data_IF_622770442706
#
_entry.id   IF_622770442706
#
_cell.length_a   1.000
_cell.length_b   1.000
_cell.length_c   1.000
_cell.angle_alpha   90.00
_cell.angle_beta   90.00
_cell.angle_gamma   90.00
#
_symmetry.space_group_name_H-M   'P 1'
#
loop_
_entity.id
_entity.type
_entity.pdbx_description
1 polymer ?
#
# COMPACT_ATOMS: atom_id res chain seq x y z
N UNK A 1 36.72 -9.97 -3.60
CA UNK A 1 36.35 -8.32 -3.32
C UNK A 1 35.20 -8.75 -1.93
N UNK A 2 34.02 -9.39 -1.84
CA UNK A 2 33.06 -9.85 -1.11
C UNK A 2 33.81 -10.12 0.30
N UNK A 3 34.67 -11.26 0.08
CA UNK A 3 35.21 -11.68 1.28
C UNK A 3 36.07 -10.41 2.00
N UNK A 4 36.46 -9.57 1.16
CA UNK A 4 37.38 -8.37 2.02
C UNK A 4 36.11 -7.55 2.79
N UNK A 5 35.00 -7.49 2.38
CA UNK A 5 34.11 -7.07 2.96
C UNK A 5 33.80 -7.28 3.86
N UNK A 6 33.72 -8.37 4.30
CA UNK A 6 33.36 -9.73 5.26
C UNK A 6 34.64 -9.28 6.42
N UNK A 7 35.60 -9.63 5.95
CA UNK A 7 36.81 -9.26 6.80
C UNK A 7 36.76 -7.70 7.62
N UNK A 8 36.25 -6.60 6.82
CA UNK A 8 36.23 -5.63 7.52
C UNK A 8 35.06 -5.17 8.22
N UNK A 9 33.80 -5.76 8.26
CA UNK A 9 32.75 -5.73 8.94
C UNK A 9 32.12 -6.58 9.85
N UNK A 10 32.16 -5.92 11.23
CA UNK A 10 31.27 -6.74 12.61
C UNK A 10 30.25 -7.74 11.87
N UNK A 11 30.64 -9.00 12.31
CA UNK A 11 29.62 -9.78 12.40
C UNK A 11 30.07 -10.82 10.85
N UNK A 12 30.90 -9.97 10.04
CA UNK A 12 31.29 -10.64 8.50
C UNK A 12 32.48 -12.23 9.08
N UNK A 13 33.45 -11.86 9.86
CA UNK A 13 34.22 -13.28 10.23
C UNK A 13 33.15 -14.64 10.67
N UNK A 14 31.95 -14.40 11.32
CA UNK A 14 31.27 -15.43 12.16
C UNK A 14 30.61 -15.69 10.69
N UNK A 15 30.04 -15.37 9.53
CA UNK A 15 29.38 -15.91 8.38
C UNK A 15 30.70 -16.68 7.88
N UNK A 16 31.67 -16.13 8.01
CA UNK A 16 32.49 -17.30 7.29
C UNK A 16 33.03 -18.58 7.97
N UNK A 17 33.02 -18.18 9.13
CA UNK A 17 33.38 -19.28 10.19
C UNK A 17 32.10 -20.06 10.46
N UNK A 18 30.80 -20.15 10.33
CA UNK A 18 29.44 -21.17 9.98
C UNK A 18 29.66 -21.57 8.65
N UNK A 19 29.61 -21.21 7.99
CA UNK A 19 30.14 -21.78 5.68
C UNK A 19 30.94 -22.75 6.31
N UNK A 20 32.16 -22.17 6.76
CA UNK A 20 33.47 -23.20 6.98
C UNK A 20 33.15 -24.42 7.96
N UNK A 21 32.31 -24.23 8.53
CA UNK A 21 32.02 -25.62 9.44
C UNK A 21 30.81 -26.40 8.79
N UNK A 22 29.82 -25.62 8.56
CA UNK A 22 28.96 -26.50 7.96
C UNK A 22 28.30 -26.78 6.43
N UNK A 23 29.66 -26.39 5.76
CA UNK A 23 29.14 -26.18 4.49
C UNK A 23 27.58 -25.31 3.82
N UNK A 24 27.14 -24.65 4.56
CA UNK A 24 25.81 -24.06 4.66
C UNK A 24 25.95 -22.43 5.18
N UNK A 25 24.84 -21.99 5.08
CA UNK A 25 24.16 -20.85 5.64
C UNK A 25 23.09 -20.43 6.27
N UNK A 26 22.74 -20.36 7.96
CA UNK A 26 21.49 -20.41 8.04
C UNK A 26 20.97 -19.34 7.51
N UNK A 27 19.37 -19.25 7.65
CA UNK A 27 18.88 -18.07 7.21
C UNK A 27 18.94 -16.84 7.56
N UNK A 28 19.67 -16.30 9.08
CA UNK A 28 19.97 -15.47 9.72
C UNK A 28 21.16 -15.08 8.98
N UNK A 29 22.44 -15.81 9.16
CA UNK A 29 23.18 -15.44 8.65
C UNK A 29 23.59 -15.04 7.13
N UNK A 30 22.53 -16.26 6.12
CA UNK A 30 22.26 -15.12 4.69
C UNK A 30 21.53 -13.99 4.46
N UNK A 31 20.50 -14.04 5.93
CA UNK A 31 20.34 -12.35 5.76
C UNK A 31 21.37 -10.87 5.94
N UNK A 32 22.53 -11.52 7.54
CA UNK A 32 23.41 -10.59 7.80
C UNK A 32 24.31 -10.71 6.91
N UNK A 33 24.72 -11.50 5.71
CA UNK A 33 25.75 -11.17 4.52
C UNK A 33 25.46 -10.08 3.78
N UNK A 34 23.76 -10.47 3.34
CA UNK A 34 23.07 -9.60 2.52
C UNK A 34 23.60 -7.78 3.63
N UNK A 35 22.99 -7.69 4.87
CA UNK A 35 23.00 -6.70 5.06
C UNK A 35 24.53 -6.04 5.27
N UNK A 36 25.23 -6.75 5.68
CA UNK A 36 26.60 -6.26 5.46
C UNK A 36 27.27 -5.60 3.70
N UNK A 37 26.90 -6.57 3.01
CA UNK A 37 26.90 -6.05 1.54
C UNK A 37 26.84 -4.96 1.33
N UNK A 38 25.33 -4.32 1.79
CA UNK A 38 24.46 -3.38 1.68
C UNK A 38 24.74 -2.38 2.16
N UNK A 39 25.17 -2.68 3.43
CA UNK A 39 25.54 -1.27 4.13
C UNK A 39 26.92 -1.33 3.61
N UNK A 40 28.12 -1.53 2.69
CA UNK A 40 29.32 -1.14 2.27
C UNK A 40 28.45 -0.42 0.54
N UNK A 41 28.32 -1.30 0.42
CA UNK A 41 27.27 -0.55 -1.31
C UNK A 41 27.20 0.95 -0.69
N UNK A 42 26.18 1.12 0.47
CA UNK A 42 25.78 2.36 0.97
C UNK A 42 26.86 3.29 1.21
N UNK A 43 27.84 2.98 1.77
CA UNK A 43 29.13 4.11 2.49
C UNK A 43 29.58 3.95 1.54
N UNK A 44 30.05 3.34 0.08
CA UNK A 44 30.66 4.00 -0.97
C UNK A 44 29.83 4.76 -2.35
N UNK A 45 28.71 4.63 -1.83
CA UNK A 45 27.91 5.14 -3.17
C UNK A 45 26.89 5.64 -2.98
N UNK A 46 26.27 5.71 -1.37
CA UNK A 46 25.20 6.43 -0.81
C UNK A 46 23.75 5.41 -1.26
N UNK A 47 22.93 6.65 -1.45
CA UNK A 47 21.60 5.97 -1.48
C UNK A 47 20.95 4.93 -2.85
N UNK A 48 21.99 5.52 -4.11
CA UNK A 48 21.40 5.08 -5.50
C UNK A 48 22.69 4.49 -6.10
N UNK A 49 23.19 3.42 -5.44
CA UNK A 49 24.05 2.67 -6.33
C UNK A 49 23.85 2.22 -7.72
N UNK A 50 25.12 2.20 -8.23
CA UNK A 50 25.04 1.80 -9.57
C UNK A 50 24.81 0.39 -9.70
N UNK A 51 24.55 0.39 -11.17
CA UNK A 51 24.10 -1.26 -11.31
C UNK A 51 25.14 -2.00 -11.55
N UNK A 52 26.31 -1.91 -12.06
CA UNK A 52 27.96 -2.37 -11.43
C UNK A 52 28.37 -2.73 -10.31
N UNK A 53 28.18 -2.14 -9.70
CA UNK A 53 28.43 -2.30 -7.71
C UNK A 53 27.42 -3.41 -7.44
N UNK A 54 26.27 -3.68 -7.73
CA UNK A 54 25.20 -4.11 -7.57
C UNK A 54 25.59 -5.43 -8.00
N UNK A 55 25.74 -5.70 -9.47
CA UNK A 55 26.54 -6.81 -10.00
C UNK A 55 27.86 -7.34 -9.30
N UNK A 56 28.60 -6.61 -9.16
CA UNK A 56 30.04 -6.72 -8.79
C UNK A 56 29.86 -7.68 -7.46
N UNK A 57 28.96 -7.14 -6.00
CA UNK A 57 28.34 -7.84 -5.07
C UNK A 57 27.80 -8.92 -4.99
N UNK A 58 27.24 -9.13 -5.79
CA UNK A 58 26.16 -10.75 -6.05
C UNK A 58 27.25 -11.44 -6.83
N UNK A 59 28.04 -11.13 -7.67
CA UNK A 59 28.70 -12.00 -8.55
C UNK A 59 29.85 -12.95 -7.30
N UNK A 60 30.16 -11.36 -6.39
CA UNK A 60 31.28 -11.91 -5.87
C UNK A 60 30.74 -13.33 -4.42
N UNK A 61 29.26 -13.11 -4.46
CA UNK A 61 28.72 -14.08 -3.30
C UNK A 61 29.00 -15.72 -3.42
N UNK A 62 28.65 -16.03 -5.16
CA UNK A 62 28.73 -17.47 -5.41
C UNK A 62 29.94 -18.02 -4.96
N UNK A 63 30.92 -17.40 -5.84
CA UNK A 63 32.29 -18.27 -4.95
C UNK A 63 32.78 -18.44 -3.64
N UNK A 64 31.69 -17.50 -3.25
CA UNK A 64 32.81 -17.61 -1.53
C UNK A 64 31.87 -18.42 -0.71
N UNK A 65 30.16 -18.69 -1.30
CA UNK A 65 29.24 -19.25 -0.90
C UNK A 65 28.48 -20.27 -1.84
N UNK A 66 29.19 -21.46 -2.06
CA UNK A 66 28.80 -22.17 -3.82
C UNK A 66 27.43 -22.73 -3.52
N UNK A 67 26.89 -23.02 -1.89
CA UNK A 67 25.52 -23.41 -1.50
C UNK A 67 24.50 -22.63 -2.20
N UNK A 68 24.88 -21.03 -2.19
CA UNK A 68 23.99 -20.44 -2.36
C UNK A 68 23.88 -19.69 -3.68
N UNK A 69 24.16 -20.83 -4.42
CA UNK A 69 24.31 -20.61 -6.16
C UNK A 69 22.80 -20.90 -6.50
N UNK A 70 21.98 -19.88 -7.47
CA UNK A 70 21.10 -20.35 -8.17
C UNK A 70 20.79 -21.16 -9.24
N UNK A 71 20.22 -23.04 -9.32
CA UNK A 71 20.61 -23.42 -9.84
C UNK A 71 19.95 -23.09 -11.11
N UNK A 72 18.82 -22.55 -11.14
CA UNK A 72 17.52 -22.31 -12.27
C UNK A 72 17.84 -20.88 -13.20
N UNK A 73 19.46 -20.36 -12.72
CA UNK A 73 19.87 -18.72 -13.10
C UNK A 73 20.89 -19.05 -14.24
N UNK A 74 21.30 -18.47 -15.16
CA UNK A 74 22.50 -18.66 -15.83
C UNK A 74 23.85 -18.37 -15.24
N UNK A 75 23.75 -17.62 -14.31
CA UNK A 75 25.12 -16.83 -14.21
C UNK A 75 25.68 -17.41 -12.15
N UNK A 76 24.29 -17.52 -11.46
CA UNK A 76 24.19 -18.69 -10.38
C UNK A 76 24.11 -17.30 -8.75
N UNK A 77 23.95 -16.13 -9.38
CA UNK A 77 23.80 -14.86 -8.43
C UNK A 77 22.76 -13.99 -8.70
N UNK A 78 21.91 -14.04 -9.51
CA UNK A 78 20.64 -13.47 -9.84
C UNK A 78 19.35 -12.97 -8.81
N UNK A 79 19.12 -14.51 -8.12
CA UNK A 79 18.47 -13.82 -7.10
C UNK A 79 19.28 -13.00 -6.04
N UNK A 80 20.40 -12.95 -5.86
CA UNK A 80 21.24 -11.40 -5.35
C UNK A 80 20.89 -10.37 -5.82
N UNK A 81 21.60 -10.53 -7.16
CA UNK A 81 21.01 -8.83 -7.96
C UNK A 81 20.83 -9.44 -9.63
N UNK A 82 19.76 -9.11 -10.10
CA UNK A 82 19.30 -9.19 -11.92
C UNK A 82 20.07 -7.85 -12.19
N UNK A 83 20.83 -7.76 -13.43
CA UNK A 83 21.10 -6.63 -14.03
C UNK A 83 19.88 -5.90 -15.15
N UNK A 84 19.32 -7.19 -15.29
CA UNK A 84 17.88 -7.24 -16.81
C UNK A 84 17.01 -6.66 -15.77
N UNK A 85 16.15 -7.40 -14.84
CA UNK A 85 15.36 -7.01 -13.74
C UNK A 85 15.43 -5.95 -13.05
N UNK A 86 16.54 -5.76 -12.59
CA UNK A 86 16.85 -4.69 -11.21
C UNK A 86 16.55 -5.31 -10.01
N UNK A 87 16.48 -6.12 -9.54
CA UNK A 87 15.74 -6.91 -8.87
C UNK A 87 16.65 -8.07 -8.10
N UNK A 88 16.24 -8.42 -6.66
CA UNK A 88 16.96 -9.68 -6.25
C UNK A 88 17.58 -8.94 -4.82
N UNK A 89 17.73 -9.85 -3.78
CA UNK A 89 17.75 -9.48 -2.21
C UNK A 89 18.77 -8.17 -2.05
N UNK A 90 20.24 -8.28 -2.95
CA UNK A 90 20.63 -6.57 -2.71
C UNK A 90 19.87 -5.82 -2.76
N UNK A 91 19.02 -5.79 -4.05
CA UNK A 91 18.17 -4.25 -4.91
C UNK A 91 17.14 -4.04 -3.46
N UNK A 92 16.59 -5.01 -3.25
CA UNK A 92 15.50 -4.97 -2.09
C UNK A 92 15.57 -4.43 -0.84
N UNK A 93 17.06 -4.58 -0.14
CA UNK A 93 17.37 -4.48 1.02
C UNK A 93 18.06 -2.60 0.79
N UNK A 94 18.43 -2.68 -0.21
CA UNK A 94 18.69 -0.97 -0.40
C UNK A 94 17.13 -0.04 -0.14
N UNK A 95 16.41 -0.85 -1.12
CA UNK A 95 15.22 0.01 -0.85
C UNK A 95 14.68 0.22 0.23
N UNK A 96 15.07 -0.63 1.14
CA UNK A 96 14.00 -0.74 2.62
C UNK A 96 15.29 -0.22 3.72
N UNK A 97 16.79 -0.39 3.54
CA UNK A 97 17.44 0.19 4.19
C UNK A 97 17.12 1.81 4.35
N UNK A 98 17.05 2.39 2.89
CA UNK A 98 16.96 3.99 2.45
C UNK A 98 15.44 4.64 3.07
N UNK A 99 14.64 3.82 3.11
CA UNK A 99 13.35 4.19 3.65
C UNK A 99 13.81 4.49 5.25
N UNK A 100 14.20 3.55 6.26
CA UNK A 100 14.43 3.78 7.65
C UNK A 100 15.41 5.10 8.02
N UNK A 101 16.29 5.43 6.89
CA UNK A 101 16.93 6.50 7.12
C UNK A 101 16.07 7.99 6.74
N UNK A 102 14.96 7.67 6.24
CA UNK A 102 14.84 9.15 5.69
C UNK A 102 13.78 9.36 6.82
N UNK A 103 13.63 8.10 7.82
CA UNK A 103 12.52 8.49 9.11
C UNK A 103 13.63 9.14 10.37
N UNK A 104 14.36 8.85 9.93
CA UNK A 104 15.34 9.59 11.17
C UNK A 104 16.09 11.07 11.02
N UNK A 105 16.22 11.44 9.78
CA UNK A 105 17.30 12.84 9.23
C UNK A 105 16.34 13.67 9.17
N UNK A 106 15.14 14.30 10.20
CA UNK A 106 14.81 15.44 10.09
C UNK A 106 15.84 16.77 10.05
N UNK A 107 15.20 17.64 9.00
CA UNK A 107 16.16 19.22 8.98
C UNK A 107 17.13 19.37 8.09
N UNK A 108 17.20 19.07 7.16
CA UNK A 108 17.64 20.36 5.87
C UNK A 108 16.75 20.62 4.36
N UNK A 109 16.68 21.54 3.33
CA UNK A 109 16.79 22.21 2.18
C UNK A 109 15.54 21.56 1.36
N UNK A 110 14.59 22.34 1.37
CA UNK A 110 13.16 22.14 0.09
C UNK A 110 14.74 22.92 -1.00
N UNK A 111 14.90 21.62 -2.16
CA UNK A 111 14.90 23.10 -3.23
C UNK A 111 15.29 21.36 -4.31
N UNK A 112 13.97 21.80 -5.32
CA UNK A 112 14.52 20.99 -6.69
C UNK A 112 14.65 19.05 -7.16
N UNK A 113 14.24 18.53 -7.66
CA UNK A 113 14.30 18.04 -8.24
C UNK A 113 12.34 17.51 -8.83
N UNK A 114 12.19 17.95 -10.23
CA UNK A 114 11.24 17.41 -11.39
C UNK A 114 12.48 16.05 -11.32
N UNK A 115 11.61 14.88 -11.69
CA UNK A 115 11.71 13.65 -12.49
C UNK A 115 12.29 12.54 -12.47
N UNK A 116 10.72 11.99 -12.69
CA UNK A 116 10.74 10.54 -13.31
C UNK A 116 11.38 8.96 -12.13
N UNK A 117 10.30 8.05 -12.27
CA UNK A 117 10.59 6.87 -12.12
C UNK A 117 9.88 6.21 -10.44
N UNK A 118 8.57 5.93 -10.58
CA UNK A 118 7.54 4.60 -9.93
C UNK A 118 8.61 4.51 -8.54
N UNK A 119 8.09 4.36 -7.77
CA UNK A 119 8.38 3.68 -6.43
C UNK A 119 7.05 3.85 -5.45
N UNK A 120 6.54 2.41 -6.19
CA UNK A 120 5.50 1.27 -5.22
C UNK A 120 6.10 1.42 -3.77
N UNK A 121 5.26 2.65 -3.25
CA UNK A 121 5.56 2.78 -1.60
C UNK A 121 4.86 2.13 -0.63
N UNK A 122 5.81 0.27 -0.70
CA UNK A 122 5.31 -0.26 0.40
C UNK A 122 5.53 0.25 1.83
N UNK A 123 4.37 1.62 1.90
CA UNK A 123 4.39 2.35 3.49
C UNK A 123 3.45 3.13 3.11
N UNK A 124 3.17 3.52 2.06
CA UNK A 124 2.09 4.39 1.98
C UNK A 124 0.76 3.92 1.80
N UNK A 125 0.43 3.10 2.59
CA UNK A 125 -1.17 2.37 2.29
C UNK A 125 -2.16 2.89 3.06
N UNK A 126 -2.05 4.52 3.70
CA UNK A 126 -2.93 5.04 4.61
C UNK A 126 -4.08 6.04 3.79
N UNK A 127 -5.24 6.24 4.33
CA UNK A 127 -6.30 7.27 3.40
C UNK A 127 -5.81 8.23 2.63
N UNK A 128 -4.59 9.06 3.80
CA UNK A 128 -4.34 10.05 2.83
C UNK A 128 -2.71 10.12 2.10
N UNK A 129 -2.39 8.58 2.13
CA UNK A 129 -1.59 8.43 0.84
C UNK A 129 -1.77 8.89 -0.28
N UNK A 130 -1.00 9.56 -0.80
CA UNK A 130 -0.73 9.70 -2.46
C UNK A 130 -0.45 8.66 -3.12
N UNK A 131 -1.12 8.15 -3.68
CA UNK A 131 -0.72 6.64 -4.88
C UNK A 131 -1.41 7.58 -6.56
N UNK A 132 -0.35 7.11 -7.30
CA UNK A 132 0.32 7.07 -8.50
C UNK A 132 -0.74 6.54 -9.40
N UNK A 133 -1.80 7.16 -10.04
CA UNK A 133 -3.12 6.23 -10.69
C UNK A 133 -2.40 5.45 -11.92
N UNK A 134 -3.25 4.07 -12.16
CA UNK A 134 -2.68 2.90 -12.89
C UNK A 134 -3.28 3.76 -13.96
N UNK A 135 -1.97 3.80 -15.39
CA UNK A 135 -2.59 4.26 -16.36
C UNK A 135 -4.02 4.72 -17.19
N UNK A 136 -4.20 5.70 -16.45
CA UNK A 136 -5.43 7.10 -16.90
C UNK A 136 -4.99 8.50 -17.31
N UNK A 137 -3.14 8.39 -17.31
CA UNK A 137 -2.96 10.20 -17.09
C UNK A 137 -2.92 10.88 -18.91
N UNK A 138 -3.82 9.72 -19.84
CA UNK A 138 -3.18 10.41 -21.01
C UNK A 138 -4.51 11.07 -21.49
N UNK A 139 -6.12 11.61 -20.54
CA UNK A 139 -7.21 12.15 -21.08
C UNK A 139 -7.52 12.60 -19.48
N UNK A 140 -6.35 13.14 -19.09
CA UNK A 140 -7.41 14.31 -17.70
C UNK A 140 -6.74 15.78 -17.84
N UNK A 141 -8.17 16.35 -17.64
CA UNK A 141 -8.42 17.59 -18.16
C UNK A 141 -8.29 18.60 -17.18
N UNK A 142 -7.53 19.44 -17.42
CA UNK A 142 -7.02 20.75 -16.52
C UNK A 142 -7.44 22.24 -16.72
N UNK A 143 -7.40 22.84 -15.75
CA UNK A 143 -7.48 23.99 -15.67
C UNK A 143 -8.85 24.22 -16.45
N UNK A 144 -8.68 25.49 -17.13
CA UNK A 144 -10.91 25.51 -17.34
C UNK A 144 -11.10 24.74 -18.23
N UNK A 145 -10.90 23.23 -18.78
CA UNK A 145 -11.45 22.50 -19.50
C UNK A 145 -11.62 21.35 -18.29
N UNK A 146 -11.64 21.44 -17.02
CA UNK A 146 -11.76 20.71 -15.80
C UNK A 146 -12.78 21.21 -15.66
N UNK A 147 -13.12 22.82 -15.32
CA UNK A 147 -14.56 23.37 -14.99
C UNK A 147 -15.33 23.41 -16.07
N UNK A 148 -15.08 23.64 -17.27
CA UNK A 148 -16.58 23.01 -18.09
C UNK A 148 -16.76 21.74 -17.78
N UNK A 149 -16.21 20.78 -18.01
CA UNK A 149 -16.72 19.59 -17.62
C UNK A 149 -17.30 19.34 -16.66
N UNK A 150 -17.01 19.55 -15.25
CA UNK A 150 -17.61 19.78 -14.48
C UNK A 150 -19.24 20.59 -13.94
N UNK A 151 -19.18 21.59 -14.74
CA UNK A 151 -20.33 22.51 -14.88
C UNK A 151 -21.34 21.50 -15.89
N UNK A 152 -20.88 21.18 -17.12
CA UNK A 152 -21.43 20.40 -18.15
C UNK A 152 -22.07 18.92 -17.27
N UNK A 153 -21.29 18.51 -16.28
CA UNK A 153 -22.04 17.25 -15.83
C UNK A 153 -23.08 17.78 -14.59
N UNK A 154 -23.16 18.58 -14.51
CA UNK A 154 -24.27 19.20 -13.34
C UNK A 154 -25.26 19.41 -14.01
N UNK A 155 -25.57 19.44 -15.35
CA UNK A 155 -26.64 19.79 -16.32
C UNK A 155 -27.05 18.35 -17.27
N UNK A 156 -25.91 17.65 -17.23
CA UNK A 156 -26.51 16.32 -18.12
C UNK A 156 -27.24 15.02 -17.77
N UNK A 157 -27.97 14.69 -18.63
CA UNK A 157 -29.04 12.71 -17.79
C UNK A 157 -28.17 12.03 -18.58
N UNK A 158 -27.43 12.29 -19.64
CA UNK A 158 -26.65 10.99 -20.00
C UNK A 158 -25.65 10.54 -19.23
N UNK A 159 -25.97 9.30 -18.62
CA UNK A 159 -24.79 8.39 -17.73
C UNK A 159 -23.24 8.03 -17.99
N UNK A 160 -23.21 7.77 -19.08
CA UNK A 160 -22.05 7.39 -19.83
C UNK A 160 -21.22 8.84 -20.53
N UNK A 161 -22.14 9.83 -20.91
CA UNK A 161 -21.32 11.27 -20.34
C UNK A 161 -20.74 11.84 -19.21
N UNK A 162 -21.19 11.41 -17.91
CA UNK A 162 -21.16 11.51 -16.74
C UNK A 162 -20.18 10.48 -16.51
N UNK A 163 -19.99 9.77 -16.38
CA UNK A 163 -19.18 8.81 -16.23
C UNK A 163 -17.92 9.16 -16.93
N UNK A 164 -17.74 9.30 -18.18
CA UNK A 164 -16.66 9.93 -19.02
C UNK A 164 -16.33 10.95 -18.16
N UNK A 165 -16.74 12.13 -18.12
CA UNK A 165 -16.80 13.38 -17.42
C UNK A 165 -15.94 13.74 -16.44
N UNK A 166 -16.45 12.53 -15.47
CA UNK A 166 -16.21 11.97 -14.03
C UNK A 166 -14.64 11.13 -14.35
N UNK A 167 -13.99 10.27 -15.05
CA UNK A 167 -13.01 9.63 -15.47
C UNK A 167 -12.05 10.71 -15.89
N UNK A 168 -12.20 11.76 -16.91
CA UNK A 168 -11.07 12.56 -17.25
C UNK A 168 -11.12 13.81 -15.79
N UNK A 169 -11.87 14.28 -15.13
CA UNK A 169 -11.65 15.33 -14.07
C UNK A 169 -11.19 14.36 -13.02
N UNK A 170 -11.14 13.08 -12.77
CA UNK A 170 -10.25 12.32 -11.63
C UNK A 170 -9.12 12.85 -10.89
N UNK A 171 -8.03 13.29 -11.77
CA UNK A 171 -7.12 13.95 -11.19
C UNK A 171 -7.44 15.29 -10.11
N UNK A 172 -8.20 16.19 -10.74
CA UNK A 172 -8.80 17.21 -9.99
C UNK A 172 -8.94 16.65 -8.79
N UNK A 173 -10.50 16.03 -8.96
CA UNK A 173 -10.62 15.55 -7.34
C UNK A 173 -9.97 14.64 -6.62
N UNK A 174 -8.85 13.97 -6.86
CA UNK A 174 -8.19 13.64 -5.71
C UNK A 174 -7.19 14.55 -4.99
N UNK A 175 -6.58 15.41 -6.07
CA UNK A 175 -6.04 16.80 -5.60
C UNK A 175 -6.83 17.37 -4.10
N UNK A 176 -8.55 17.70 -4.81
CA UNK A 176 -9.12 17.97 -3.70
C UNK A 176 -9.46 17.32 -2.52
N UNK A 177 -9.55 16.15 -2.39
CA UNK A 177 -9.56 15.15 -1.32
C UNK A 177 -8.50 15.21 -0.95
N UNK A 178 -7.16 15.16 -1.25
CA UNK A 178 -6.09 15.43 -0.01
C UNK A 178 -5.52 16.43 0.39
N UNK A 179 -6.60 17.75 0.17
CA UNK A 179 -6.08 19.19 0.15
C UNK A 179 -7.12 19.01 1.79
N UNK A 180 -6.63 19.35 2.96
CA UNK A 180 -7.04 19.25 4.14
C UNK A 180 -8.34 20.18 4.21
N UNK A 181 -7.69 21.68 3.25
CA UNK A 181 -8.55 22.62 3.61
C UNK A 181 -10.08 22.68 3.00
N UNK A 182 -10.15 21.86 2.00
CA UNK A 182 -10.91 21.79 0.92
C UNK A 182 -11.80 20.23 0.63
N UNK A 183 -11.18 19.23 1.62
CA UNK A 183 -11.87 18.10 1.09
C UNK A 183 -13.25 18.00 1.51
N UNK A 184 -14.08 18.83 2.72
CA UNK A 184 -14.85 19.17 2.87
C UNK A 184 -15.90 19.49 1.51
N UNK A 185 -15.56 19.93 0.53
CA UNK A 185 -16.34 20.50 -0.54
C UNK A 185 -16.38 19.73 -1.67
N UNK A 186 -15.86 18.60 -1.72
CA UNK A 186 -15.79 17.08 -2.56
C UNK A 186 -17.19 16.97 -3.36
N UNK A 187 -17.75 17.09 -2.63
CA UNK A 187 -19.14 16.71 -2.87
C UNK A 187 -20.41 17.76 -3.07
N UNK A 188 -19.96 18.93 -2.90
CA UNK A 188 -20.31 20.28 -3.75
C UNK A 188 -19.83 20.46 -4.62
N UNK A 189 -18.79 20.19 -5.29
CA UNK A 189 -18.18 20.13 -6.28
C UNK A 189 -18.59 19.36 -7.59
N UNK A 190 -18.46 17.95 -6.87
CA UNK A 190 -18.97 17.06 -7.72
C UNK A 190 -20.19 16.17 -6.95
N UNK A 191 -21.24 17.15 -7.52
CA UNK A 191 -22.80 16.54 -6.82
C UNK A 191 -23.21 15.29 -7.45
N UNK A 192 -23.20 14.92 -8.46
CA UNK A 192 -22.99 13.75 -9.36
C UNK A 192 -22.89 12.34 -8.52
N UNK A 193 -22.27 12.51 -7.52
CA UNK A 193 -21.76 11.08 -6.34
C UNK A 193 -23.09 10.53 -5.99
N UNK A 194 -23.96 11.86 -5.65
CA UNK A 194 -24.89 11.51 -4.61
C UNK A 194 -26.15 11.32 -5.72
N UNK A 195 -26.28 11.21 -6.70
CA UNK A 195 -27.61 10.90 -7.29
C UNK A 195 -27.35 9.86 -8.71
N UNK A 196 -25.82 9.11 -8.59
CA UNK A 196 -25.36 8.68 -10.03
C UNK A 196 -24.32 7.48 -9.41
N UNK A 197 -25.05 6.15 -9.17
CA UNK A 197 -24.75 4.94 -9.13
C UNK A 197 -23.17 4.58 -9.93
N UNK A 198 -22.23 4.14 -8.99
CA UNK A 198 -21.37 3.22 -9.73
C UNK A 198 -19.95 4.36 -9.66
N UNK A 199 -20.44 5.50 -9.69
CA UNK A 199 -18.57 6.63 -9.49
C UNK A 199 -18.11 6.29 -8.51
N UNK A 200 -18.34 5.52 -7.46
CA UNK A 200 -17.40 5.70 -6.36
C UNK A 200 -16.61 4.20 -7.17
N UNK A 201 -17.21 3.44 -7.54
CA UNK A 201 -16.78 2.04 -7.98
C UNK A 201 -15.55 2.39 -8.88
N UNK A 202 -16.24 3.63 -9.80
CA UNK A 202 -15.28 4.08 -11.15
C UNK A 202 -14.23 4.34 -10.83
N UNK A 203 -14.43 5.70 -9.71
CA UNK A 203 -12.62 6.37 -9.21
C UNK A 203 -11.75 5.16 -8.76
N UNK A 204 -12.43 3.98 -7.65
CA UNK A 204 -11.52 2.67 -7.08
C UNK A 204 -10.93 2.30 -7.79
N UNK A 205 -11.67 1.91 -9.12
CA UNK A 205 -11.05 0.98 -10.44
C UNK A 205 -9.96 2.34 -11.28
N UNK A 206 -10.17 3.09 -11.19
CA UNK A 206 -9.23 3.94 -11.68
C UNK A 206 -7.72 4.22 -11.13
N UNK A 207 -8.14 4.42 -9.82
CA UNK A 207 -7.04 4.50 -8.43
C UNK A 207 -6.37 3.04 -8.63
N UNK A 208 -6.55 1.95 -8.56
CA UNK A 208 -6.32 0.32 -8.13
C UNK A 208 -6.01 -0.37 -9.36
N UNK A 209 -6.83 0.38 -10.49
CA UNK A 209 -6.68 -0.88 -11.55
C UNK A 209 -7.96 -1.94 -11.47
N UNK A 210 -8.63 -2.35 -12.56
CA UNK A 210 -9.24 -3.53 -12.37
C UNK A 210 -9.10 -4.76 -12.09
N UNK A 211 -8.02 -4.99 -12.05
CA UNK A 211 -7.34 -6.56 -11.39
C UNK A 211 -7.62 -6.13 -9.87
N UNK A 212 -6.63 -4.91 -9.24
CA UNK A 212 -6.81 -4.86 -7.71
C UNK A 212 -8.05 -4.60 -6.92
N UNK A 213 -9.00 -3.63 -8.00
CA UNK A 213 -10.04 -3.57 -7.42
C UNK A 213 -10.96 -4.70 -7.10
N UNK A 214 -11.51 -5.65 -7.90
CA UNK A 214 -12.40 -6.91 -7.51
C UNK A 214 -11.69 -7.96 -6.81
N UNK A 215 -9.86 -7.69 -6.59
CA UNK A 215 -9.72 -8.89 -5.58
C UNK A 215 -10.68 -9.39 -3.96
N UNK A 216 -10.56 -8.03 -3.38
CA UNK A 216 -11.11 -8.05 -2.43
C UNK A 216 -12.47 -8.66 -2.33
N UNK A 217 -13.50 -8.65 -3.61
CA UNK A 217 -15.05 -8.97 -3.82
C UNK A 217 -14.63 -10.25 -4.13
N UNK A 218 -13.94 -10.91 -5.08
CA UNK A 218 -12.72 -12.22 -5.77
C UNK A 218 -13.10 -13.34 -4.13
N UNK A 219 -12.52 -12.93 -3.10
CA UNK A 219 -12.56 -13.33 -1.98
C UNK A 219 -13.16 -13.04 -1.04
N UNK A 220 -14.35 -12.25 -1.33
CA UNK A 220 -15.02 -11.95 -0.04
C UNK A 220 -16.21 -13.43 0.80
N UNK A 221 -16.76 -13.74 -0.36
CA UNK A 221 -16.83 -15.02 0.19
C UNK A 221 -16.39 -16.08 0.85
N UNK A 222 -15.28 -16.35 1.22
CA UNK A 222 -13.72 -16.83 1.56
C UNK A 222 -13.35 -15.91 3.09
N UNK A 223 -13.40 -14.69 2.81
CA UNK A 223 -13.05 -13.78 4.08
C UNK A 223 -14.02 -13.74 5.02
N UNK A 224 -15.51 -13.41 4.84
CA UNK A 224 -16.73 -13.17 5.50
C UNK A 224 -16.82 -14.13 6.78
N UNK A 225 -16.72 -15.42 6.56
CA UNK A 225 -16.74 -16.25 7.65
C UNK A 225 -15.68 -16.49 8.39
N UNK A 226 -14.28 -16.00 7.83
CA UNK A 226 -13.28 -15.99 8.99
C UNK A 226 -13.31 -14.61 9.81
N UNK A 227 -13.85 -13.50 9.41
CA UNK A 227 -13.92 -12.28 10.00
C UNK A 227 -14.82 -12.55 11.34
N UNK A 228 -15.68 -13.25 10.75
CA UNK A 228 -16.92 -13.38 11.27
C UNK A 228 -16.51 -14.54 12.88
N UNK A 229 -15.57 -15.58 12.49
CA UNK A 229 -15.24 -16.30 13.31
C UNK A 229 -14.38 -15.87 14.28
N UNK A 230 -13.42 -14.68 13.52
CA UNK A 230 -12.54 -13.67 14.64
C UNK A 230 -13.01 -13.09 15.57
N UNK A 231 -13.94 -12.27 14.65
CA UNK A 231 -14.64 -11.13 15.54
C UNK A 231 -15.33 -11.70 16.95
N UNK A 232 -15.68 -13.15 17.38
CA UNK A 232 -16.33 -13.66 18.55
C UNK A 232 -15.35 -14.14 19.50
N UNK A 233 -14.38 -14.00 19.16
CA UNK A 233 -13.00 -13.80 20.23
C UNK A 233 -13.02 -12.68 20.58
N UNK A 234 -13.47 -11.43 20.33
CA UNK A 234 -13.48 -10.17 21.13
C UNK A 234 -13.96 -10.16 22.44
N UNK A 235 -14.32 -9.23 22.92
CA UNK A 235 -14.63 -8.21 24.15
C UNK A 235 -16.55 -8.34 23.87
N UNK A 236 -17.16 -9.03 24.50
CA UNK A 236 -18.32 -8.88 24.15
C UNK A 236 -19.10 -7.91 24.28
N UNK A 237 -19.61 -6.83 23.41
CA UNK A 237 -20.71 -5.71 23.71
C UNK A 237 -21.66 -5.53 23.08
N UNK A 238 -22.54 -4.97 23.42
CA UNK A 238 -24.22 -4.99 22.90
C UNK A 238 -23.84 -5.03 21.39
N UNK A 239 -23.22 -3.53 21.09
CA UNK A 239 -23.10 -3.25 19.60
C UNK A 239 -22.42 -4.19 18.62
N UNK A 240 -20.98 -5.26 19.34
CA UNK A 240 -20.73 -6.40 18.50
C UNK A 240 -21.60 -7.08 18.80
N UNK A 241 -22.29 -7.56 19.81
CA UNK A 241 -23.54 -8.52 18.95
C UNK A 241 -24.63 -8.33 18.17
N UNK A 242 -24.44 -7.30 18.27
CA UNK A 242 -25.77 -6.50 16.76
C UNK A 242 -25.23 -6.69 15.79
N UNK A 243 -23.76 -6.58 15.64
CA UNK A 243 -23.10 -6.43 14.01
C UNK A 243 -22.81 -7.47 14.14
N UNK A 244 -22.72 -8.89 14.63
CA UNK A 244 -22.02 -10.19 14.59
C UNK A 244 -23.81 -11.05 14.12
N UNK A 245 -24.87 -10.39 14.71
CA UNK A 245 -26.12 -11.13 13.70
C UNK A 245 -26.34 -10.39 12.81
N UNK A 246 -26.33 -8.80 12.40
CA UNK A 246 -26.75 -8.59 10.90
C UNK A 246 -25.68 -9.23 10.53
N UNK A 247 -24.29 -9.23 10.62
CA UNK A 247 -23.35 -10.13 9.61
C UNK A 247 -23.82 -11.43 9.32
N UNK A 248 -24.49 -12.29 10.12
CA UNK A 248 -24.66 -13.60 9.76
C UNK A 248 -26.29 -13.79 9.17
N UNK A 249 -26.97 -12.94 8.64
CA UNK A 249 -28.30 -12.57 8.38
C UNK A 249 -29.13 -13.10 8.80
N UNK A 250 -29.38 -12.81 10.56
CA UNK A 250 -30.13 -13.42 11.65
C UNK A 250 -31.23 -12.34 11.75
N UNK A 251 -30.93 -10.95 11.20
CA UNK A 251 -31.73 -9.82 11.65
C UNK A 251 -32.92 -9.42 10.48
N UNK A 252 -34.14 -10.61 10.63
CA UNK A 252 -35.39 -10.61 10.36
C UNK A 252 -36.22 -9.82 11.32
N UNK A 253 -35.98 -8.29 11.15
CA UNK A 253 -36.66 -7.80 11.82
C UNK A 253 -38.25 -6.57 10.97
N UNK A 254 -38.75 -7.12 10.56
CA UNK A 254 -39.77 -6.54 9.34
C UNK A 254 -40.86 -5.55 9.93
N UNK A 255 -40.43 -4.99 11.01
CA UNK A 255 -41.14 -3.86 11.58
C UNK A 255 -40.86 -2.54 12.08
N UNK A 256 -39.41 -2.41 11.91
CA UNK A 256 -38.06 -0.77 12.28
C UNK A 256 -38.24 -0.21 11.12
N UNK A 257 -38.18 0.99 11.35
CA UNK A 257 -37.39 1.96 10.32
C UNK A 257 -36.11 2.00 9.63
N UNK A 258 -35.50 1.08 10.50
CA UNK A 258 -34.15 0.70 10.35
C UNK A 258 -33.57 -0.77 10.65
N UNK A 259 -33.61 -1.08 9.48
CA UNK A 259 -33.27 -2.25 8.97
C UNK A 259 -31.83 -2.55 9.33
N UNK A 260 -31.08 -2.10 10.66
CA UNK A 260 -29.63 -2.56 10.30
C UNK A 260 -28.71 -2.32 9.36
N UNK A 261 -27.42 -2.50 9.52
CA UNK A 261 -26.33 -2.94 8.44
C UNK A 261 -26.50 -4.22 7.89
N UNK A 262 -26.52 -4.28 6.43
CA UNK A 262 -26.95 -5.64 5.46
C UNK A 262 -25.55 -6.40 5.98
N UNK A 263 -25.26 -7.73 5.82
CA UNK A 263 -24.76 -8.92 6.25
C UNK A 263 -22.91 -8.40 5.39
N UNK A 264 -23.21 -7.70 4.47
CA UNK A 264 -21.79 -7.48 4.32
C UNK A 264 -21.07 -6.38 4.65
N UNK A 265 -21.63 -5.74 4.54
CA UNK A 265 -21.29 -4.10 5.45
C UNK A 265 -20.96 -3.86 7.15
N UNK A 266 -21.94 -5.05 7.56
CA UNK A 266 -21.69 -5.70 8.96
C UNK A 266 -20.50 -6.02 8.83
N UNK A 267 -20.20 -7.20 8.00
CA UNK A 267 -19.00 -7.96 7.86
C UNK A 267 -17.71 -7.01 7.85
N UNK A 268 -17.46 -6.08 6.93
CA UNK A 268 -16.76 -4.98 7.03
C UNK A 268 -16.48 -4.22 8.15
N UNK A 269 -17.40 -3.76 8.79
CA UNK A 269 -17.77 -2.79 10.30
C UNK A 269 -16.91 -3.43 11.30
N UNK A 270 -17.21 -5.48 11.48
CA UNK A 270 -16.71 -6.44 12.29
C UNK A 270 -15.13 -5.92 11.95
N UNK A 271 -14.43 -5.92 10.73
CA UNK A 271 -12.81 -6.20 10.46
C UNK A 271 -12.54 -4.73 11.24
N UNK A 272 -13.20 -3.59 11.08
CA UNK A 272 -12.71 -2.42 11.75
C UNK A 272 -12.28 -3.07 13.40
N UNK A 273 -13.23 -3.78 13.75
CA UNK A 273 -12.91 -4.38 15.54
C UNK A 273 -11.22 -4.80 15.04
N UNK A 274 -11.54 -5.59 14.14
CA UNK A 274 -10.06 -6.56 14.36
C UNK A 274 -8.33 -5.73 14.14
N UNK A 275 -8.56 -4.86 13.23
CA UNK A 275 -7.49 -3.93 12.83
C UNK A 275 -6.71 -3.93 14.24
N UNK A 276 -5.65 -3.62 14.35
CA UNK A 276 -4.80 -2.93 15.38
C UNK A 276 -4.90 -2.04 15.62
N UNK A 277 -5.08 -1.38 17.06
CA UNK A 277 -4.62 0.20 17.58
C UNK A 277 -3.92 0.99 16.42
N UNK A 278 -3.90 1.82 15.55
CA UNK A 278 -3.18 2.39 15.06
C UNK A 278 -2.18 2.98 15.40
N UNK A 279 -0.45 2.52 15.19
CA UNK A 279 0.83 2.60 15.90
C UNK A 279 1.09 4.19 16.00
N UNK A 280 0.96 4.75 16.99
CA UNK A 280 1.55 6.11 17.55
C UNK A 280 0.46 6.84 17.46
N UNK A 281 -0.01 7.76 18.67
CA UNK A 281 -0.46 9.54 18.91
C UNK A 281 -0.01 9.61 20.39
N UNK A 282 1.39 10.07 20.54
CA UNK A 282 1.57 10.77 21.49
C UNK A 282 1.30 11.75 21.89
N UNK A 283 1.37 12.42 20.83
CA UNK A 283 0.52 14.03 20.59
C UNK A 283 -1.05 14.69 19.97
N UNK A 284 -1.70 15.00 20.53
CA UNK A 284 -2.51 16.22 20.11
C UNK A 284 -3.51 15.72 18.99
N UNK A 285 -4.09 14.62 18.97
CA UNK A 285 -5.54 14.14 18.18
C UNK A 285 -5.95 13.37 18.73
N UNK A 286 -6.77 13.78 18.83
CA UNK A 286 -8.07 12.56 19.92
C UNK A 286 -8.23 11.56 18.78
N UNK A 287 -7.97 10.55 18.42
CA UNK A 287 -8.30 9.66 17.54
C UNK A 287 -9.94 9.38 17.83
N UNK A 288 -10.91 9.67 16.94
CA UNK A 288 -12.42 9.46 16.69
C UNK A 288 -12.59 8.14 17.39
N UNK A 289 -13.59 8.06 18.06
CA UNK A 289 -13.70 6.11 18.87
C UNK A 289 -14.99 5.57 17.66
N UNK A 290 -14.32 4.29 17.13
CA UNK A 290 -15.16 3.46 16.01
C UNK A 290 -16.64 3.60 16.02
N UNK A 291 -17.22 3.61 17.22
CA UNK A 291 -18.81 4.18 17.32
C UNK A 291 -18.73 5.43 16.54
N UNK A 292 -18.17 6.57 16.54
CA UNK A 292 -18.59 7.77 16.35
C UNK A 292 -17.87 7.91 14.84
N UNK A 293 -17.09 7.19 14.66
CA UNK A 293 -16.29 7.26 13.06
C UNK A 293 -17.96 6.24 11.99
N UNK A 294 -18.42 5.57 12.90
CA UNK A 294 -19.56 4.90 12.07
C UNK A 294 -21.14 5.67 11.71
N UNK A 295 -21.14 7.02 12.87
CA UNK A 295 -22.25 7.73 12.67
C UNK A 295 -21.31 8.69 11.47
N UNK A 296 -20.26 8.60 10.96
CA UNK A 296 -20.15 9.61 10.02
C UNK A 296 -20.22 8.41 8.21
N UNK A 297 -20.39 7.19 8.60
CA UNK A 297 -20.55 6.35 7.09
C UNK A 297 -21.56 6.67 6.67
N UNK A 298 -21.52 7.19 4.93
CA UNK A 298 -22.82 7.27 4.86
C UNK A 298 -23.39 5.80 3.86
N UNK A 299 -24.33 5.81 4.55
CA UNK A 299 -25.15 4.93 3.57
C UNK A 299 -26.19 5.31 2.58
N UNK A 300 -25.57 4.77 1.54
CA UNK A 300 -27.05 4.72 -0.22
C UNK A 300 -27.57 3.84 0.06
N UNK A 301 -28.68 4.41 -0.01
CA UNK A 301 -29.93 3.28 -0.18
C UNK A 301 -30.20 2.49 -1.37
N UNK A 302 -30.31 1.41 -1.64
CA UNK A 302 -30.78 0.49 -3.23
C UNK A 302 -31.51 1.53 -3.84
#
# INVERSE_FOLDING_TARGET
>A
FVRKILVENAGGPAILDEYKEHGKLTDSARRHLVNIVVAHITDKEGCVPSKETKTRCAWGVVPLFPSLKDPYSRTGYEHFYDPKSNQGYISWRLKTVSRQSKHHGGHHSKKDARASGTSDSEGSGGPTAYRETCNHLELQLEGDQCKKAISFMNHCAEKDLIFEKMKATFKHRQLLIHDAAKSNTVLSVFPRFLDTKGLILQDFDVQFGTETASRLLEQWDSLKPKIIAEARTLTSTLHLTDLLSDAQGNSQDEGSDWQGWDSDMSSILLLAYLLPPSPGARNKSTKIRFREAMDHIVQFHK
#
